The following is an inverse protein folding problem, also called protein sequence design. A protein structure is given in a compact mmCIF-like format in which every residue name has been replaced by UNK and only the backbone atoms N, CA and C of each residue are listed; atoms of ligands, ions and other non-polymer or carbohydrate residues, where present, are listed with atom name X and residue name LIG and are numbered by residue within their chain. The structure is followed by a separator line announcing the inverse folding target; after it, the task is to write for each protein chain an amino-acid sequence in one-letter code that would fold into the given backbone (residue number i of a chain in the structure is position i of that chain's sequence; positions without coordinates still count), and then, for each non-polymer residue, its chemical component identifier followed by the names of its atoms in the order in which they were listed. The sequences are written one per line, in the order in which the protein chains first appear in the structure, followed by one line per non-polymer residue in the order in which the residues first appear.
data_IF_858413307499
#
_entry.id   IF_858413307499
#
_cell.length_a   1.000
_cell.length_b   1.000
_cell.length_c   1.000
_cell.angle_alpha   90.00
_cell.angle_beta   90.00
_cell.angle_gamma   90.00
#
_symmetry.space_group_name_H-M   'P 1'
#
loop_
_entity.id
_entity.type
_entity.pdbx_description
1 polymer ?
#
# COMPACT_ATOMS: atom_id res chain seq x y z
N UNK A 1 1.97 14.03 -5.70
CA UNK A 1 0.58 14.84 -6.26
C UNK A 1 1.33 15.90 -7.52
N UNK A 2 0.25 15.49 -8.45
CA UNK A 2 0.59 16.63 -9.64
C UNK A 2 0.60 17.61 -9.64
N UNK A 3 0.43 18.72 -9.08
CA UNK A 3 1.02 20.05 -8.94
C UNK A 3 2.31 20.78 -8.32
N UNK A 4 2.84 19.52 -7.75
CA UNK A 4 4.12 19.27 -7.13
C UNK A 4 5.46 19.56 -8.16
N UNK A 5 4.84 19.15 -9.74
CA UNK A 5 5.44 19.18 -10.44
C UNK A 5 5.46 20.13 -11.68
N UNK A 6 6.33 20.38 -12.31
CA UNK A 6 6.26 21.24 -13.89
C UNK A 6 4.81 20.82 -15.07
N UNK A 7 5.39 19.02 -14.74
CA UNK A 7 4.32 18.41 -15.73
C UNK A 7 4.03 17.02 -15.29
N UNK A 8 2.90 16.22 -15.74
CA UNK A 8 3.06 15.33 -15.73
C UNK A 8 3.92 14.44 -16.66
N UNK A 9 4.35 14.83 -17.46
CA UNK A 9 5.48 14.00 -18.38
C UNK A 9 6.86 13.98 -17.38
N UNK A 10 7.01 15.08 -16.62
CA UNK A 10 8.30 15.08 -15.56
C UNK A 10 7.62 14.13 -14.65
N UNK A 11 6.30 14.55 -14.15
CA UNK A 11 6.04 13.59 -12.66
C UNK A 11 6.24 11.74 -13.11
N UNK A 12 6.01 11.56 -14.30
CA UNK A 12 5.82 10.19 -14.48
C UNK A 12 7.55 9.71 -15.28
N UNK A 13 8.14 10.38 -15.73
CA UNK A 13 9.37 9.87 -16.08
C UNK A 13 10.12 10.22 -14.12
N UNK A 14 10.04 10.65 -13.44
CA UNK A 14 10.58 10.72 -12.09
C UNK A 14 10.21 9.29 -11.10
N UNK A 15 8.76 9.10 -11.76
CA UNK A 15 8.20 8.50 -10.86
C UNK A 15 9.02 6.92 -11.32
N UNK A 16 9.29 6.67 -13.04
CA UNK A 16 9.66 5.53 -13.46
C UNK A 16 11.43 4.98 -13.20
N UNK A 17 11.82 6.32 -13.03
CA UNK A 17 13.19 6.05 -12.43
C UNK A 17 13.30 5.80 -10.85
N UNK A 18 12.50 6.09 -9.97
CA UNK A 18 12.26 5.69 -9.23
C UNK A 18 11.93 3.99 -9.04
N UNK A 19 10.92 3.52 -9.70
CA UNK A 19 10.29 2.09 -9.51
C UNK A 19 11.48 1.22 -9.93
N UNK A 20 12.76 1.81 -10.66
CA UNK A 20 14.33 1.30 -10.81
C UNK A 20 15.30 1.08 -9.60
N UNK A 21 14.64 2.10 -8.30
CA UNK A 21 15.39 1.90 -7.50
C UNK A 21 14.78 1.85 -6.21
N UNK A 22 13.68 1.10 -6.32
CA UNK A 22 13.01 0.74 -4.87
C UNK A 22 12.89 -1.00 -4.88
N UNK A 23 13.13 -1.41 -3.32
CA UNK A 23 12.60 -2.58 -3.44
C UNK A 23 11.00 -3.00 -2.64
N UNK A 24 10.80 -1.91 -2.45
CA UNK A 24 9.15 -2.18 -2.09
C UNK A 24 8.48 -0.81 -2.36
N UNK A 25 7.45 -1.15 -2.95
CA UNK A 25 6.84 -0.60 -3.97
C UNK A 25 5.23 -0.53 -3.24
N UNK A 26 4.73 0.47 -3.18
CA UNK A 26 3.32 0.98 -2.52
C UNK A 26 2.71 1.91 -3.56
N UNK A 27 1.14 1.32 -4.59
CA UNK A 27 1.08 1.88 -5.35
C UNK A 27 -0.89 2.28 -4.67
N UNK A 28 -1.30 3.16 -5.11
CA UNK A 28 -3.04 3.25 -5.47
C UNK A 28 -3.72 2.45 -6.87
N UNK A 29 -4.45 2.06 -6.68
CA UNK A 29 -5.44 2.10 -8.09
C UNK A 29 -5.52 3.17 -9.07
N UNK A 30 -5.73 4.17 -9.02
CA UNK A 30 -5.53 5.16 -9.26
C UNK A 30 -4.40 5.58 -9.90
N UNK A 31 -3.34 5.65 -9.54
CA UNK A 31 -1.39 5.62 -9.84
C UNK A 31 -1.46 4.70 -10.46
N UNK A 32 -1.64 3.54 -10.32
CA UNK A 32 -1.18 1.92 -11.43
C UNK A 32 -2.35 2.52 -12.76
N UNK A 33 -3.10 3.31 -12.91
CA UNK A 33 -3.76 3.30 -14.39
C UNK A 33 -2.97 4.64 -14.57
N UNK A 34 -2.88 5.66 -13.98
CA UNK A 34 -2.18 7.27 -14.49
C UNK A 34 -0.63 6.36 -15.12
N UNK A 35 -0.36 5.57 -14.34
CA UNK A 35 1.02 5.41 -14.39
C UNK A 35 1.43 4.40 -16.06
N UNK A 36 0.73 3.40 -15.68
CA UNK A 36 1.16 1.86 -17.12
C UNK A 36 -0.38 2.58 -18.06
N UNK A 37 -1.20 3.31 -17.61
CA UNK A 37 -2.38 2.59 -19.12
C UNK A 37 -3.50 1.61 -18.32
N UNK A 38 -3.48 0.66 -17.21
CA UNK A 38 -3.82 -0.58 -17.24
C UNK A 38 -4.96 -0.04 -16.29
N UNK A 39 -6.63 -0.52 -16.36
CA UNK A 39 -7.55 -0.66 -15.79
C UNK A 39 -7.57 -1.95 -14.71
N UNK A 40 -6.79 -3.01 -14.99
CA UNK A 40 -7.25 -3.92 -14.10
C UNK A 40 -5.86 -3.72 -12.96
N UNK A 41 -5.68 -4.35 -11.76
CA UNK A 41 -4.66 -3.91 -11.05
C UNK A 41 -3.57 -5.19 -11.09
N UNK A 42 -4.13 -6.31 -11.75
CA UNK A 42 -3.17 -7.56 -11.85
C UNK A 42 -2.18 -7.20 -13.18
N UNK A 43 -3.21 -6.54 -14.05
CA UNK A 43 -2.49 -6.37 -15.08
C UNK A 43 -1.29 -4.75 -14.87
N UNK A 44 -1.91 -4.13 -14.49
CA UNK A 44 -0.93 -3.14 -14.42
C UNK A 44 0.61 -3.79 -13.42
N UNK A 45 0.23 -4.03 -12.35
CA UNK A 45 1.44 -4.78 -11.45
C UNK A 45 2.41 -5.58 -12.30
N UNK A 46 1.70 -6.07 -13.18
CA UNK A 46 2.67 -7.13 -14.13
C UNK A 46 3.35 -6.31 -15.55
N UNK A 47 2.68 -5.42 -15.38
CA UNK A 47 3.63 -4.26 -16.60
C UNK A 47 4.90 -3.69 -15.90
N UNK A 48 4.47 -3.34 -14.44
CA UNK A 48 5.73 -2.87 -13.94
C UNK A 48 6.60 -3.91 -13.29
N UNK A 49 6.38 -5.32 -13.28
CA UNK A 49 7.01 -6.69 -12.80
C UNK A 49 7.78 -6.56 -13.93
N UNK A 50 7.25 -6.70 -15.16
CA UNK A 50 7.98 -7.15 -16.50
C UNK A 50 9.13 -6.17 -16.79
N UNK A 51 9.11 -4.83 -16.49
CA UNK A 51 10.04 -4.24 -16.54
C UNK A 51 11.10 -3.22 -14.86
N UNK A 52 10.71 -4.00 -14.21
CA UNK A 52 11.02 -3.47 -13.06
C UNK A 52 11.60 -4.66 -11.84
N UNK A 53 12.81 -5.16 -11.51
CA UNK A 53 12.72 -6.25 -10.29
C UNK A 53 12.31 -5.78 -8.96
N UNK A 54 11.24 -5.35 -8.67
CA UNK A 54 10.94 -4.74 -7.34
C UNK A 54 10.51 -6.46 -6.47
N UNK A 55 11.20 -6.82 -5.17
CA UNK A 55 10.52 -7.83 -4.66
C UNK A 55 9.23 -7.88 -3.51
N UNK A 56 9.22 -6.23 -3.37
CA UNK A 56 7.27 -6.48 -3.07
C UNK A 56 6.59 -5.05 -3.44
N UNK A 57 5.22 -5.48 -4.21
CA UNK A 57 4.66 -4.65 -4.87
C UNK A 57 3.14 -4.82 -4.06
N UNK A 58 2.88 -3.55 -3.56
CA UNK A 58 1.54 -3.54 -3.05
C UNK A 58 0.68 -2.46 -3.27
N UNK A 59 -0.33 -2.80 -3.95
CA UNK A 59 -1.56 -2.12 -4.45
C UNK A 59 -2.63 -2.02 -2.97
N UNK A 60 -2.98 -0.66 -2.73
CA UNK A 60 -4.23 0.01 -1.82
C UNK A 60 -5.47 0.12 -3.12
N UNK A 61 -6.40 -0.43 -2.86
CA UNK A 61 -7.87 -0.08 -3.00
C UNK A 61 -8.89 0.15 -2.47
N UNK A 62 -8.13 1.45 -1.17
CA UNK A 62 -9.47 2.17 -0.49
C UNK A 62 -10.21 0.82 -0.44
N UNK A 63 -11.60 1.24 -0.07
CA UNK A 63 -13.29 0.59 0.70
C UNK A 63 -12.76 -1.25 0.67
N UNK A 64 -12.25 -1.67 -0.93
CA UNK A 64 -12.13 -3.30 -1.08
C UNK A 64 -11.04 -3.58 -0.19
N UNK A 65 -9.54 -3.27 0.09
CA UNK A 65 -8.44 -3.74 0.93
C UNK A 65 -7.17 -3.46 -0.18
N UNK A 66 -6.42 -4.60 0.12
CA UNK A 66 -5.24 -4.48 -0.26
C UNK A 66 -4.81 -5.87 -0.80
N UNK A 67 -3.61 -5.40 -1.95
CA UNK A 67 -3.04 -6.79 -2.19
C UNK A 67 -1.34 -6.30 -2.36
N UNK A 68 -1.29 -7.81 -1.98
CA UNK A 68 0.72 -7.96 -2.09
C UNK A 68 1.25 -9.05 -3.20
N UNK A 69 1.87 -8.21 -3.75
CA UNK A 69 2.63 -8.83 -4.87
C UNK A 69 4.22 -9.71 -4.59
N UNK A 70 4.75 -10.72 -4.61
CA UNK A 70 5.70 -11.19 -3.99
C UNK A 70 6.48 -12.48 -4.52
N UNK A 71 7.30 -12.61 -5.54
CA UNK A 71 7.97 -13.82 -5.80
C UNK A 71 7.01 -14.62 -6.30
N UNK A 72 6.28 -13.71 -7.54
CA UNK A 72 4.84 -14.88 -8.69
C UNK A 72 3.69 -15.11 -7.71
N UNK A 73 3.97 -14.51 -6.32
CA UNK A 73 2.33 -14.81 -5.27
C UNK A 73 1.86 -14.10 -5.35
N UNK A 74 0.26 -13.28 -5.59
CA UNK A 74 -0.80 -12.80 -5.14
C UNK A 74 -1.58 -12.99 -3.66
N UNK A 75 -1.11 -12.00 -3.10
CA UNK A 75 -2.39 -11.95 -1.70
C UNK A 75 -3.28 -10.67 -1.87
N UNK A 76 -4.16 -11.14 -1.44
CA UNK A 76 -5.81 -10.16 -1.19
C UNK A 76 -6.12 -10.35 0.13
N UNK A 77 -6.39 -8.83 0.82
CA UNK A 77 -6.68 -8.64 2.06
C UNK A 77 -8.12 -7.27 1.73
N UNK A 78 -9.28 -8.27 2.34
CA UNK A 78 -10.25 -7.11 2.44
C UNK A 78 -10.29 -5.94 3.69
N UNK A 79 -10.84 -4.69 2.83
CA UNK A 79 -10.65 -3.10 3.87
C UNK A 79 -11.59 -3.74 5.72
N UNK A 80 -11.11 -2.87 6.20
CA UNK A 80 -11.74 -2.73 7.61
C UNK A 80 -12.74 -1.48 7.15
N UNK A 81 -13.83 -2.15 7.25
CA UNK A 81 -14.98 -0.95 6.74
C UNK A 81 -15.23 0.06 7.91
N UNK A 82 -15.48 0.91 8.06
CA UNK A 82 -15.76 2.47 9.05
C UNK A 82 -17.25 2.79 8.51
N UNK A 83 -17.85 2.94 9.49
CA UNK A 83 -19.29 3.87 8.83
C UNK A 83 -18.88 5.65 10.06
N UNK A 84 -17.99 5.17 10.44
CA UNK A 84 -17.32 6.58 11.07
C UNK A 84 -16.61 7.54 10.59
N UNK A 85 -15.85 7.08 9.25
CA UNK A 85 -14.77 7.52 8.54
C UNK A 85 -15.27 9.19 8.64
N UNK A 86 -14.05 10.26 8.75
CA UNK A 86 -14.11 11.08 8.78
C UNK A 86 -13.37 11.49 7.72
N UNK A 87 -12.25 11.25 7.49
CA UNK A 87 -11.56 11.70 6.41
C UNK A 87 -10.32 10.34 6.05
N UNK A 88 -9.76 10.81 4.67
CA UNK A 88 -9.05 9.19 4.25
C UNK A 88 -7.53 9.98 4.69
N UNK A 89 -6.95 11.11 4.81
CA UNK A 89 -5.42 11.54 4.93
C UNK A 89 -5.34 10.62 5.80
N UNK A 90 -3.56 10.64 5.24
CA UNK A 90 -2.81 10.15 6.13
C UNK A 90 -3.06 8.23 6.16
N UNK A 91 -4.36 7.73 5.90
CA UNK A 91 -4.66 6.59 5.33
C UNK A 91 -3.28 5.40 4.91
N UNK A 92 -3.11 6.31 3.61
CA UNK A 92 -2.05 5.80 2.85
C UNK A 92 -0.46 5.06 3.34
N UNK A 93 -0.50 6.80 4.05
CA UNK A 93 1.14 6.67 5.03
C UNK A 93 1.13 5.29 5.74
N UNK A 94 -0.16 5.49 6.94
CA UNK A 94 -0.32 4.45 7.51
C UNK A 94 -0.41 3.04 7.61
N UNK A 95 -0.65 2.62 6.45
CA UNK A 95 -0.70 1.52 5.76
C UNK A 95 0.76 1.54 5.43
N UNK A 96 1.37 2.07 4.50
CA UNK A 96 2.97 2.28 4.06
C UNK A 96 3.59 2.11 5.58
N UNK A 97 3.84 2.49 6.55
CA UNK A 97 4.06 3.03 7.67
C UNK A 97 4.36 1.39 8.44
N UNK A 98 2.75 0.73 8.16
CA UNK A 98 2.87 -0.84 8.94
C UNK A 98 4.10 -1.80 7.98
N UNK A 99 3.57 -1.60 6.73
CA UNK A 99 4.55 -2.34 6.06
C UNK A 99 5.64 -2.26 5.82
N UNK A 100 6.63 -1.45 6.27
CA UNK A 100 7.88 -0.84 6.31
C UNK A 100 7.84 -1.61 7.88
N UNK A 101 7.16 -1.07 8.70
CA UNK A 101 7.51 -1.75 9.72
C UNK A 101 7.34 -3.57 9.63
N UNK A 102 6.68 -4.08 9.55
CA UNK A 102 6.74 -5.51 9.08
C UNK A 102 7.99 -5.96 8.97
N UNK A 103 8.50 -5.34 7.79
CA UNK A 103 9.66 -6.01 6.82
C UNK A 103 10.58 -5.61 7.77
N UNK A 104 10.67 -4.46 8.39
CA UNK A 104 12.25 -4.24 9.38
C UNK A 104 12.36 -5.28 10.61
N UNK A 105 11.03 -5.48 10.93
CA UNK A 105 11.48 -7.05 12.04
C UNK A 105 11.41 -7.92 11.39
N UNK A 106 10.94 -8.86 10.54
CA UNK A 106 10.63 -9.89 9.53
C UNK A 106 11.62 -9.93 8.78
N UNK A 107 12.37 -9.39 7.82
CA UNK A 107 13.47 -9.10 6.56
C UNK A 107 12.45 -9.19 5.70
N UNK A 108 12.86 -9.09 4.36
CA UNK A 108 11.97 -8.66 2.74
C UNK A 108 12.34 -10.11 2.49
N UNK A 109 13.21 -11.10 2.44
CA UNK A 109 13.30 -12.46 2.53
C UNK A 109 13.09 -13.62 2.93
N UNK A 110 11.83 -14.36 2.01
CA UNK A 110 11.68 -15.31 2.86
C UNK A 110 10.09 -15.52 3.21
N UNK A 111 9.39 -14.50 3.12
CA UNK A 111 8.32 -13.66 3.31
C UNK A 111 7.09 -15.02 3.16
N UNK A 112 6.41 -15.74 3.71
CA UNK A 112 5.24 -16.72 3.77
C UNK A 112 4.02 -15.76 2.71
N UNK A 113 2.89 -16.99 2.73
CA UNK A 113 1.58 -16.49 2.00
C UNK A 113 1.07 -15.92 4.01
N UNK A 114 0.82 -16.21 4.81
CA UNK A 114 1.06 -16.15 5.85
C UNK A 114 1.23 -15.02 6.22
N UNK A 115 2.50 -14.66 6.29
CA UNK A 115 3.28 -13.39 6.54
C UNK A 115 2.69 -12.35 5.94
N UNK A 116 2.39 -11.96 4.74
CA UNK A 116 1.90 -11.04 3.60
C UNK A 116 0.74 -11.02 3.78
N UNK A 117 -0.31 -12.26 4.73
CA UNK A 117 -1.46 -12.06 4.75
C UNK A 117 -1.66 -11.14 6.75
N UNK A 118 -0.75 -11.47 6.88
CA UNK A 118 -0.93 -10.86 7.99
C UNK A 118 -0.31 -9.33 8.39
N UNK A 119 0.94 -9.21 7.73
CA UNK A 119 1.34 -7.89 7.31
C UNK A 119 0.00 -6.92 6.63
N UNK A 120 -1.16 -7.25 5.58
CA UNK A 120 -1.79 -6.92 4.84
C UNK A 120 -2.65 -6.80 6.24
N UNK A 121 -3.35 -7.20 6.57
CA UNK A 121 -4.70 -7.05 7.53
C UNK A 121 -4.15 -6.25 9.02
N UNK A 122 -2.84 -6.34 9.74
CA UNK A 122 -2.51 -5.15 10.15
C UNK A 122 -2.21 -4.09 9.46
N UNK A 123 -2.29 -4.01 8.21
CA UNK A 123 -1.74 -2.46 7.75
C UNK A 123 -3.14 -1.76 7.55
N UNK A 124 -4.12 -2.91 7.07
CA UNK A 124 -5.77 -2.47 6.48
C UNK A 124 -5.84 -2.21 7.79
N UNK A 125 -5.93 -2.67 8.78
CA UNK A 125 -6.91 -2.56 10.23
C UNK A 125 -6.23 -0.71 10.86
N UNK A 126 -5.14 -0.76 10.73
CA UNK A 126 -4.30 0.88 11.04
C UNK A 126 -4.76 1.78 10.24
N UNK A 127 -4.98 1.53 8.84
CA UNK A 127 -5.05 2.56 7.90
C UNK A 127 -6.74 2.42 8.24
N UNK A 128 -7.78 2.35 8.68
CA UNK A 128 -8.98 2.00 8.90
C UNK A 128 -9.42 2.90 9.98
N UNK A 129 -8.15 2.94 11.01
CA UNK A 129 -8.47 3.95 12.25
C UNK A 129 -8.10 5.53 12.12
N UNK A 130 -7.22 5.24 11.12
CA UNK A 130 -6.55 6.52 10.60
C UNK A 130 -7.79 7.75 9.92
N UNK A 131 -8.56 6.85 9.57
CA UNK A 131 -9.77 7.44 8.74
C UNK A 131 -10.77 8.02 9.71
N UNK A 132 -11.06 7.40 11.07
CA UNK A 132 -11.98 7.58 11.98
C UNK A 132 -11.55 8.96 12.25
N UNK A 133 -10.22 9.59 12.47
CA UNK A 133 -9.81 10.56 13.15
C UNK A 133 -9.55 11.76 12.25
N UNK A 134 -9.54 13.08 12.55
CA UNK A 134 -9.34 14.49 11.70
C UNK A 134 -7.39 14.88 11.81
N UNK A 135 -7.06 14.69 11.04
CA UNK A 135 -5.13 14.89 10.91
C UNK A 135 -4.82 13.72 10.36
N UNK A 136 -3.24 13.27 10.26
CA UNK A 136 -2.58 12.59 9.94
C UNK A 136 -1.66 11.96 10.56
N UNK A 137 -0.42 12.20 10.90
CA UNK A 137 0.90 11.71 12.10
C UNK A 137 0.06 11.66 13.47
N UNK A 138 0.02 12.97 13.77
CA UNK A 138 -0.84 12.63 15.32
C UNK A 138 -1.95 12.02 15.74
N UNK A 139 -2.68 11.37 14.69
CA UNK A 139 -3.89 10.58 14.97
C UNK A 139 -3.24 8.63 14.40
N UNK A 140 -2.35 8.71 13.95
CA UNK A 140 -2.16 7.32 14.10
C UNK A 140 -1.87 6.17 15.08
N UNK A 141 -3.10 5.12 14.56
CA UNK A 141 -3.11 4.81 16.03
C UNK A 141 -2.05 3.49 16.54
N UNK A 142 -1.58 3.22 17.95
CA UNK A 142 -0.67 2.77 18.18
C UNK A 142 -1.06 1.21 17.98
N UNK A 143 0.31 0.47 18.51
CA UNK A 143 0.36 -1.02 18.17
C UNK A 143 -1.21 -1.80 18.80
N UNK A 144 -1.29 -1.36 19.97
CA UNK A 144 -2.60 -1.91 20.50
C UNK A 144 -3.38 -2.14 20.26
N UNK A 145 -3.85 -0.86 19.80
CA UNK A 145 -5.11 -0.30 19.30
C UNK A 145 -5.54 -1.06 17.63
N UNK A 146 -4.95 -1.20 17.00
CA UNK A 146 -4.74 -2.41 15.69
C UNK A 146 -4.73 -3.39 16.10
N UNK A 147 -4.28 -4.38 17.05
CA UNK A 147 -4.44 -5.55 17.34
C UNK A 147 -5.98 -5.44 18.15
N UNK A 148 -6.00 -5.05 18.98
CA UNK A 148 -7.53 -5.30 19.61
C UNK A 148 -8.95 -4.87 18.41
N UNK A 149 -8.53 -3.66 17.20
CA UNK A 149 -9.16 -3.42 16.27
C UNK A 149 -9.42 -4.80 14.87
N UNK A 150 -8.63 -5.42 15.05
CA UNK A 150 -7.84 -6.55 13.76
C UNK A 150 -9.29 -7.88 14.42
N UNK A 151 -9.92 -8.42 13.06
CA UNK A 151 -10.97 -9.24 13.01
C UNK A 151 -9.78 -10.99 13.92
N UNK A 152 -10.76 -11.52 14.26
CA UNK A 152 -10.14 -12.83 14.88
C UNK A 152 -10.37 -13.91 14.27
#
# INVERSE_FOLDING_TARGET
RPPLWKSLEEAREQVLYGLGQCDILKISDNEIQWLTGEEDYSAGVAWILERYQIPLVLVSMGKEGSRAYYQGRMVEVAAYRREDTVETTGAGDTFCGCVLHYVVEHGLEGLTKEDLEQMLDFANCAASIVTTRKGALRVMPKREEVEAGRRC
#
